data_IF_731326854063
#
_entry.id   IF_731326854063
#
_cell.length_a   1.000
_cell.length_b   1.000
_cell.length_c   1.000
_cell.angle_alpha   90.00
_cell.angle_beta   90.00
_cell.angle_gamma   90.00
#
_symmetry.space_group_name_H-M   'P 1'
#
loop_
_entity.id
_entity.type
_entity.pdbx_description
1 polymer ?
#
# COMPACT_ATOMS: atom_id res chain seq x y z
N UNK A 1 -13.01 16.74 2.41
CA UNK A 1 -12.51 16.40 1.25
C UNK A 1 -11.23 16.36 1.38
N UNK A 2 -11.03 14.72 1.00
CA UNK A 2 -9.87 14.53 1.79
C UNK A 2 -8.72 14.42 0.28
N UNK A 3 -8.40 15.58 -0.23
CA UNK A 3 -7.26 15.50 -1.14
C UNK A 3 -6.12 14.51 -1.06
N UNK A 4 -6.37 13.39 -1.62
CA UNK A 4 -5.35 11.92 -1.45
C UNK A 4 -4.25 12.14 -2.34
N UNK A 5 -3.12 12.84 -2.11
CA UNK A 5 -2.38 13.30 -2.75
C UNK A 5 -1.97 12.23 -3.83
N UNK A 6 -2.38 11.85 -4.71
CA UNK A 6 -1.74 10.91 -6.05
C UNK A 6 -0.24 11.26 -6.82
N UNK A 7 0.48 11.72 -6.20
CA UNK A 7 1.71 12.74 -6.75
C UNK A 7 3.01 11.70 -6.70
N UNK A 8 3.21 10.42 -6.06
CA UNK A 8 4.32 9.29 -6.46
C UNK A 8 4.13 8.31 -6.03
N UNK A 9 3.30 8.07 -6.78
CA UNK A 9 2.97 6.27 -7.45
C UNK A 9 2.82 5.39 -6.21
N UNK A 10 2.35 6.11 -5.01
CA UNK A 10 2.16 5.52 -3.09
C UNK A 10 1.39 5.52 -2.78
N UNK A 11 0.62 4.52 -1.98
CA UNK A 11 -0.50 4.16 -1.58
C UNK A 11 -0.34 3.64 -0.26
N UNK A 12 -0.75 3.96 1.15
CA UNK A 12 -0.56 2.96 2.00
C UNK A 12 -1.64 2.21 2.31
N UNK A 13 -1.22 1.11 3.21
CA UNK A 13 -1.89 -0.20 3.75
C UNK A 13 -3.60 0.03 3.98
N UNK A 14 -3.96 1.60 4.81
CA UNK A 14 -5.19 1.85 5.05
C UNK A 14 -5.98 2.09 4.33
N UNK A 15 -5.26 2.73 3.12
CA UNK A 15 -5.89 3.45 1.59
C UNK A 15 -6.57 2.26 0.70
N UNK A 16 -5.72 1.63 0.74
CA UNK A 16 -5.92 -0.39 0.07
C UNK A 16 -7.28 -0.94 0.92
N UNK A 17 -7.30 -0.85 2.55
CA UNK A 17 -8.55 -1.45 2.89
C UNK A 17 -9.70 -0.34 2.85
N UNK A 18 -9.39 1.01 3.00
CA UNK A 18 -10.37 1.88 2.69
C UNK A 18 -11.40 1.67 1.47
N UNK A 19 -10.60 1.52 0.00
CA UNK A 19 -10.79 1.54 -1.22
C UNK A 19 -11.32 0.19 -1.54
N UNK A 20 -11.17 -1.12 -1.31
CA UNK A 20 -11.51 -2.33 -1.47
C UNK A 20 -12.24 -3.25 -0.49
N UNK A 21 -12.33 -2.56 0.59
CA UNK A 21 -13.41 -3.32 1.65
C UNK A 21 -12.50 -4.39 1.81
N UNK A 22 -11.17 -4.88 1.58
CA UNK A 22 -10.61 -6.33 1.80
C UNK A 22 -9.85 -6.17 3.40
N UNK A 23 -10.17 -6.62 4.44
CA UNK A 23 -9.72 -7.31 5.36
C UNK A 23 -7.75 -6.83 5.72
N UNK A 24 -7.31 -6.31 6.34
CA UNK A 24 -6.05 -5.64 6.68
C UNK A 24 -4.54 -7.29 6.34
N UNK A 25 -5.51 -8.52 6.94
CA UNK A 25 -4.49 -9.47 7.05
C UNK A 25 -4.27 -9.87 5.13
N UNK A 26 -5.38 -10.04 4.70
CA UNK A 26 -5.63 -10.06 3.53
C UNK A 26 -4.48 -9.50 2.13
N UNK A 27 -4.63 -8.08 2.83
CA UNK A 27 -3.92 -7.04 2.25
C UNK A 27 -2.68 -7.15 2.61
N UNK A 28 -1.97 -7.30 3.82
CA UNK A 28 -0.46 -7.86 3.75
C UNK A 28 -0.12 -8.67 3.26
N UNK A 29 -0.63 -10.08 3.23
CA UNK A 29 -0.77 -10.94 2.20
C UNK A 29 -0.28 -10.66 0.67
N UNK A 30 -1.54 -10.11 0.32
CA UNK A 30 -0.68 -9.48 -1.10
C UNK A 30 0.16 -8.59 -1.59
N UNK A 31 0.43 -7.64 -0.48
CA UNK A 31 1.68 -6.71 -0.78
C UNK A 31 2.96 -7.73 -0.55
N UNK A 32 3.06 -8.83 0.45
CA UNK A 32 4.18 -9.47 0.96
C UNK A 32 4.20 -10.78 -0.54
N UNK A 33 3.62 -10.79 -0.98
CA UNK A 33 3.72 -11.24 -2.70
C UNK A 33 4.35 -10.62 -3.62
N UNK A 34 3.91 -9.29 -3.39
CA UNK A 34 4.56 -8.22 -4.77
C UNK A 34 5.58 -8.24 -4.19
N UNK A 35 5.71 -7.56 -2.73
CA UNK A 35 6.87 -7.36 -2.52
C UNK A 35 8.31 -8.36 -2.87
N UNK A 36 8.23 -9.36 -2.41
CA UNK A 36 8.94 -10.73 -2.97
C UNK A 36 8.84 -11.17 -4.67
N UNK A 37 8.10 -10.05 -5.54
CA UNK A 37 8.15 -10.47 -7.09
C UNK A 37 8.68 -9.38 -7.45
N UNK A 38 9.25 -8.09 -6.53
CA UNK A 38 9.97 -6.96 -6.83
C UNK A 38 9.00 -6.00 -7.37
N UNK A 39 7.85 -6.45 -7.40
CA UNK A 39 7.00 -5.02 -8.39
C UNK A 39 6.25 -4.01 -7.37
N UNK A 40 6.54 -4.29 -5.84
CA UNK A 40 6.62 -2.88 -4.66
C UNK A 40 7.33 -2.99 -3.83
N UNK A 41 8.16 -1.89 -3.75
CA UNK A 41 8.53 -1.74 -2.31
C UNK A 41 7.87 -0.75 -1.02
N UNK A 42 8.24 -1.35 0.30
CA UNK A 42 7.50 -0.61 1.55
C UNK A 42 8.49 0.21 2.29
N UNK A 43 8.09 1.28 2.60
CA UNK A 43 8.81 1.75 3.60
C UNK A 43 7.55 1.69 5.00
N UNK A 44 8.38 2.46 6.04
CA UNK A 44 7.70 2.22 7.27
C UNK A 44 6.85 4.20 7.24
N UNK A 45 5.86 4.34 7.50
CA UNK A 45 5.33 5.70 7.19
C UNK A 45 4.57 5.82 8.66
N UNK A 46 4.92 6.53 9.59
CA UNK A 46 4.02 6.65 10.85
C UNK A 46 4.15 5.41 11.32
N UNK A 47 1.88 4.98 11.62
CA UNK A 47 2.16 3.40 12.08
C UNK A 47 1.51 2.95 10.98
N UNK A 48 1.46 3.04 10.12
CA UNK A 48 1.16 2.42 8.65
C UNK A 48 2.51 2.33 7.88
N UNK A 49 2.35 1.23 6.77
CA UNK A 49 3.48 1.18 5.47
C UNK A 49 2.93 1.97 4.37
N UNK A 50 3.92 2.78 3.70
CA UNK A 50 3.61 3.33 2.36
C UNK A 50 3.94 2.41 1.33
N UNK A 51 3.41 1.88 0.49
CA UNK A 51 3.54 1.03 -0.94
C UNK A 51 4.08 2.03 -2.20
N UNK A 52 5.00 1.45 -2.81
CA UNK A 52 5.38 2.66 -4.00
C UNK A 52 5.43 0.91 -5.06
N UNK A 53 5.23 1.59 -6.11
CA UNK A 53 5.65 1.31 -6.97
C UNK A 53 7.12 0.80 -7.04
N UNK A 54 7.67 -0.44 -7.93
CA UNK A 54 8.83 0.09 -8.13
C UNK A 54 9.02 -0.05 -10.06
N UNK A 55 8.04 0.03 -10.28
CA UNK A 55 7.54 0.44 -12.11
C UNK A 55 7.97 1.95 -12.44
#
# INVERSE_FOLDING_TARGET
MSRVIYLNKSITQKDLMDKTGIYKMKISRMLWKFEQRGIIGKKPHGYTNLIMSKI
#
